data_IF_067588996130
#
_entry.id   IF_067588996130
#
_cell.length_a   1.000
_cell.length_b   1.000
_cell.length_c   1.000
_cell.angle_alpha   90.00
_cell.angle_beta   90.00
_cell.angle_gamma   90.00
#
_symmetry.space_group_name_H-M   'P 1'
#
loop_
_entity.id
_entity.type
_entity.pdbx_description
1 polymer ?
#
# COMPACT_ATOMS: atom_id res chain seq x y z
N UNK A 1 23.19 25.84 -18.63
CA UNK A 1 22.73 25.53 -17.90
C UNK A 1 22.09 23.90 -18.16
N UNK A 2 23.31 22.67 -17.25
CA UNK A 2 23.33 22.00 -18.07
C UNK A 2 22.19 20.49 -17.79
N UNK A 3 21.33 19.95 -18.88
CA UNK A 3 20.96 18.64 -18.63
C UNK A 3 21.07 17.74 -17.54
N UNK A 4 22.44 18.14 -17.27
CA UNK A 4 23.63 16.88 -16.56
C UNK A 4 22.66 17.33 -14.44
N UNK A 5 22.47 18.69 -14.56
CA UNK A 5 22.17 19.08 -13.19
C UNK A 5 20.50 18.77 -12.76
N UNK A 6 19.74 18.37 -13.91
CA UNK A 6 18.39 17.98 -14.42
C UNK A 6 18.34 16.76 -13.86
N UNK A 7 18.90 15.96 -14.55
CA UNK A 7 19.26 14.38 -14.23
C UNK A 7 19.57 13.98 -13.08
N UNK A 8 20.64 14.36 -12.60
CA UNK A 8 21.07 14.21 -11.44
C UNK A 8 19.82 14.40 -10.09
N UNK A 9 19.30 15.09 -10.23
CA UNK A 9 18.38 15.95 -9.39
C UNK A 9 17.12 14.70 -9.39
N UNK A 10 16.78 14.25 -10.11
CA UNK A 10 15.66 12.93 -10.90
C UNK A 10 16.05 11.89 -10.16
N UNK A 11 17.43 11.38 -10.39
CA UNK A 11 17.91 10.29 -9.94
C UNK A 11 17.71 9.78 -8.76
N UNK A 12 17.95 10.76 -7.66
CA UNK A 12 17.63 10.69 -5.99
C UNK A 12 16.67 10.25 -5.74
N UNK A 13 15.60 11.17 -6.50
CA UNK A 13 14.33 10.99 -6.74
C UNK A 13 13.59 9.85 -6.25
N UNK A 14 14.07 8.88 -8.00
CA UNK A 14 13.69 7.52 -7.68
C UNK A 14 13.78 6.74 -7.31
N UNK A 15 15.42 7.17 -6.70
CA UNK A 15 16.11 6.05 -5.61
C UNK A 15 15.48 5.94 -4.52
N UNK A 16 14.76 7.29 -3.80
CA UNK A 16 13.99 7.24 -2.80
C UNK A 16 12.72 6.82 -3.01
N UNK A 17 12.03 6.79 -4.46
CA UNK A 17 10.61 5.85 -4.54
C UNK A 17 11.06 4.71 -4.15
N UNK A 18 12.06 3.86 -5.18
CA UNK A 18 12.30 2.57 -5.33
C UNK A 18 12.44 2.43 -3.64
N UNK A 19 13.35 2.78 -2.86
CA UNK A 19 13.64 2.29 -1.43
C UNK A 19 13.17 2.43 -0.66
N UNK A 20 11.98 3.52 -0.57
CA UNK A 20 10.86 3.70 0.71
C UNK A 20 9.93 3.00 0.55
N UNK A 21 9.32 2.46 -1.19
CA UNK A 21 8.41 1.31 -1.56
C UNK A 21 8.27 -0.32 -0.94
N UNK A 22 9.88 0.16 -1.50
CA UNK A 22 10.46 -1.51 -0.98
C UNK A 22 10.37 -1.42 0.27
N UNK A 23 10.94 -0.73 1.45
CA UNK A 23 11.20 -0.74 2.51
C UNK A 23 9.40 -0.95 3.24
N UNK A 24 8.47 -0.01 2.53
CA UNK A 24 7.40 -0.14 3.02
C UNK A 24 7.13 -1.57 3.11
N UNK A 25 7.04 -2.26 1.67
CA UNK A 25 6.30 -3.75 1.29
C UNK A 25 7.03 -4.77 2.35
N UNK A 26 8.53 -4.34 2.78
CA UNK A 26 8.97 -4.69 3.28
C UNK A 26 8.75 -5.39 5.03
N UNK A 27 8.31 -3.85 5.62
CA UNK A 27 8.50 -3.96 6.86
C UNK A 27 7.02 -4.37 7.45
N UNK A 28 5.89 -3.86 6.24
CA UNK A 28 4.25 -4.30 6.84
C UNK A 28 4.94 -5.77 6.64
N UNK A 29 4.86 -6.68 5.39
CA UNK A 29 5.26 -7.70 5.47
C UNK A 29 5.91 -8.67 6.49
N UNK A 30 6.69 -8.21 7.03
CA UNK A 30 7.27 -8.86 8.04
C UNK A 30 6.79 -8.35 9.42
N UNK A 31 5.99 -7.39 9.42
CA UNK A 31 5.36 -6.96 11.08
C UNK A 31 4.20 -7.71 11.29
N UNK A 32 3.44 -7.98 9.53
CA UNK A 32 1.91 -8.10 9.35
C UNK A 32 2.43 -10.04 9.74
N UNK A 33 2.99 -10.31 9.32
CA UNK A 33 3.51 -11.79 9.32
C UNK A 33 3.68 -12.37 10.48
N UNK A 34 4.85 -11.61 11.25
CA UNK A 34 4.97 -12.27 12.61
C UNK A 34 4.07 -12.41 13.38
N UNK A 35 3.05 -11.00 13.84
CA UNK A 35 1.96 -10.83 14.14
C UNK A 35 1.07 -12.29 13.93
N UNK A 36 0.96 -12.43 12.53
CA UNK A 36 -0.38 -13.09 12.13
C UNK A 36 0.03 -14.87 12.49
N UNK A 37 1.78 -15.00 12.54
CA UNK A 37 2.37 -16.55 13.05
C UNK A 37 1.80 -16.69 14.53
N UNK A 38 2.25 -15.88 15.24
CA UNK A 38 1.76 -15.63 16.63
C UNK A 38 0.63 -16.12 16.75
N UNK A 39 -0.16 -15.25 16.27
CA UNK A 39 -1.86 -15.37 16.93
C UNK A 39 -2.30 -16.69 16.32
N UNK A 40 -1.63 -17.30 15.37
CA UNK A 40 -1.74 -18.85 14.26
C UNK A 40 -1.32 -19.79 15.61
N UNK A 41 -0.34 -19.73 15.47
CA UNK A 41 0.38 -20.27 16.55
C UNK A 41 -0.67 -20.31 18.21
N UNK A 42 -1.19 -19.16 18.19
CA UNK A 42 -1.79 -18.90 20.10
C UNK A 42 -3.53 -19.48 20.08
N UNK A 43 -3.83 -19.54 18.49
CA UNK A 43 -5.29 -19.85 18.18
C UNK A 43 -5.37 -21.66 17.55
N UNK A 44 -4.85 -21.47 17.14
CA UNK A 44 -4.93 -23.19 16.41
C UNK A 44 -6.14 -22.98 15.46
N UNK A 45 -5.97 -21.88 14.76
CA UNK A 45 -7.06 -21.59 13.94
C UNK A 45 -6.24 -21.30 12.67
N UNK A 46 -6.99 -21.42 10.94
CA UNK A 46 -6.80 -20.97 9.72
C UNK A 46 -6.64 -19.30 9.96
N UNK A 47 -5.58 -18.68 9.09
CA UNK A 47 -4.96 -17.65 9.39
C UNK A 47 -5.47 -16.78 8.36
N UNK A 48 -6.43 -16.94 7.48
CA UNK A 48 -7.47 -16.59 6.51
C UNK A 48 -9.05 -16.44 7.37
N UNK A 49 -9.08 -17.12 8.75
CA UNK A 49 -10.30 -16.64 9.59
C UNK A 49 -10.42 -15.59 10.46
N UNK A 50 -8.40 -15.40 10.70
CA UNK A 50 -8.17 -14.33 11.47
C UNK A 50 -8.39 -12.79 10.50
N UNK A 51 -9.37 -11.62 11.17
CA UNK A 51 -9.36 -10.30 10.70
C UNK A 51 -7.95 -9.86 11.00
N UNK A 52 -7.31 -9.10 9.88
CA UNK A 52 -6.25 -8.20 9.50
C UNK A 52 -5.82 -7.33 10.90
N UNK A 53 -7.12 -6.58 11.03
CA UNK A 53 -6.80 -5.25 12.04
C UNK A 53 -6.74 -5.75 13.61
N UNK A 54 -7.75 -7.05 13.74
CA UNK A 54 -7.55 -7.76 14.94
C UNK A 54 -5.94 -8.43 15.55
N UNK A 55 -5.00 -8.43 14.82
CA UNK A 55 -4.02 -8.64 15.11
C UNK A 55 -2.74 -6.96 15.80
N UNK A 56 -3.51 -5.71 15.66
CA UNK A 56 -3.43 -5.06 16.25
C UNK A 56 -3.82 -4.86 17.53
N UNK A 57 -4.88 -5.47 18.28
CA UNK A 57 -5.08 -5.34 19.51
C UNK A 57 -4.10 -6.30 20.71
N UNK A 58 -3.90 -4.93 21.57
CA UNK A 58 -3.35 -4.63 22.57
C UNK A 58 -3.42 -5.83 23.68
N UNK A 59 -4.83 -6.06 23.89
CA UNK A 59 -5.22 -6.90 24.74
C UNK A 59 -5.49 -8.42 24.33
N UNK A 60 -5.24 -8.54 23.52
CA UNK A 60 -5.80 -10.14 22.93
C UNK A 60 -4.73 -10.37 22.05
N UNK A 61 -3.57 -9.74 20.92
CA UNK A 61 -2.58 -10.61 20.44
C UNK A 61 -1.64 -9.99 20.82
N UNK A 62 -0.41 -11.25 20.90
CA UNK A 62 0.66 -11.74 21.42
C UNK A 62 1.75 -10.42 20.79
N UNK A 63 1.75 -10.55 19.95
CA UNK A 63 2.33 -9.02 19.05
C UNK A 63 2.07 -7.86 18.27
N UNK A 64 0.99 -7.37 18.55
CA UNK A 64 0.11 -5.87 18.62
C UNK A 64 1.02 -4.99 18.41
N UNK A 65 1.88 -5.08 19.33
CA UNK A 65 2.97 -3.73 19.32
C UNK A 65 3.94 -4.28 18.05
N UNK A 66 4.32 -5.06 17.84
CA UNK A 66 4.67 -5.56 16.32
C UNK A 66 4.15 -5.04 15.09
N UNK A 67 3.01 -5.69 15.19
CA UNK A 67 1.61 -5.50 14.15
C UNK A 67 1.96 -3.84 13.95
N UNK A 68 1.19 -3.33 15.14
CA UNK A 68 0.88 -1.75 15.22
C UNK A 68 2.72 -0.57 14.44
N UNK A 69 3.59 -0.84 15.17
CA UNK A 69 4.52 -0.55 14.80
C UNK A 69 5.52 -0.32 13.45
N UNK A 70 5.24 -1.52 12.91
CA UNK A 70 5.12 -1.53 11.58
C UNK A 70 4.24 -1.16 10.57
N UNK A 71 2.99 -0.69 10.85
CA UNK A 71 2.02 0.38 10.19
C UNK A 71 2.68 1.53 10.01
N UNK A 72 2.87 2.05 11.24
CA UNK A 72 3.24 3.49 11.50
C UNK A 72 4.73 3.69 10.74
N UNK A 73 5.48 2.75 10.72
CA UNK A 73 7.16 2.89 9.87
C UNK A 73 6.93 2.41 8.46
N UNK A 74 5.78 1.55 8.12
CA UNK A 74 5.74 1.05 6.45
C UNK A 74 4.76 2.70 6.03
N UNK A 75 3.39 3.08 6.95
CA UNK A 75 3.19 4.26 6.36
C UNK A 75 3.91 5.45 6.23
N UNK A 76 4.96 5.64 7.00
CA UNK A 76 6.02 7.39 6.94
C UNK A 76 7.06 6.68 5.93
N UNK A 77 7.31 5.69 5.21
CA UNK A 77 8.01 5.20 4.41
C UNK A 77 7.31 5.34 3.16
N UNK A 78 6.05 4.92 2.56
CA UNK A 78 5.20 5.59 1.69
C UNK A 78 4.66 6.70 1.46
N UNK A 79 5.06 7.57 2.49
CA UNK A 79 4.58 9.25 2.42
C UNK A 79 5.92 9.77 1.77
N UNK A 80 7.32 9.19 2.43
CA UNK A 80 8.51 9.25 1.89
C UNK A 80 8.36 8.90 0.08
N UNK A 81 7.91 7.96 -0.40
CA UNK A 81 8.01 7.47 -1.46
C UNK A 81 6.63 8.23 -2.85
N UNK A 82 5.68 8.56 -1.98
CA UNK A 82 5.05 9.37 -2.64
C UNK A 82 5.41 11.16 -2.56
N UNK A 83 5.88 11.39 -1.75
CA UNK A 83 6.68 12.68 -1.41
C UNK A 83 7.35 13.11 -2.82
N UNK A 84 8.72 11.64 -2.69
CA UNK A 84 9.34 11.53 -3.95
C UNK A 84 8.75 11.89 -5.20
N UNK A 85 7.74 10.80 -5.36
CA UNK A 85 7.32 10.72 -6.73
C UNK A 85 6.38 12.08 -7.17
N UNK A 86 5.74 12.60 -6.25
CA UNK A 86 5.45 13.91 -6.40
C UNK A 86 6.39 15.00 -7.36
N UNK A 87 7.72 15.31 -6.93
CA UNK A 87 8.68 15.97 -6.97
C UNK A 87 9.26 15.11 -8.83
N UNK A 88 9.14 14.22 -9.20
CA UNK A 88 9.50 13.83 -10.46
C UNK A 88 8.11 13.76 -11.00
N UNK A 89 7.02 13.43 -11.10
CA UNK A 89 5.80 13.50 -12.37
C UNK A 89 5.45 14.98 -11.89
N UNK A 90 5.26 16.04 -12.92
CA UNK A 90 5.17 17.22 -13.12
C UNK A 90 3.39 17.42 -12.99
N UNK A 91 3.13 16.35 -13.84
CA UNK A 91 1.56 16.17 -14.50
C UNK A 91 0.28 16.53 -13.81
N UNK A 92 -0.50 17.01 -13.52
CA UNK A 92 -1.61 16.80 -12.32
C UNK A 92 -2.21 16.21 -12.65
N UNK A 93 -2.20 14.55 -13.49
CA UNK A 93 -2.76 13.50 -12.82
C UNK A 93 -1.79 12.48 -12.41
N UNK A 94 -0.90 12.45 -12.47
CA UNK A 94 0.16 12.01 -11.82
C UNK A 94 0.37 12.53 -10.09
N UNK A 95 0.11 13.68 -10.42
CA UNK A 95 0.49 14.46 -8.54
C UNK A 95 -1.21 13.92 -7.93
N UNK A 96 -1.83 13.85 -8.96
CA UNK A 96 -3.52 13.15 -8.37
C UNK A 96 -3.12 11.94 -7.16
N UNK A 97 -2.25 11.01 -8.09
CA UNK A 97 -2.00 9.59 -7.68
C UNK A 97 -1.15 9.41 -6.38
N UNK A 98 -0.35 10.77 -6.40
CA UNK A 98 1.16 10.84 -5.09
C UNK A 98 0.19 11.51 -4.02
N UNK A 99 -0.54 12.82 -4.26
CA UNK A 99 -1.28 12.59 -3.27
C UNK A 99 -2.22 12.03 -2.64
N UNK A 100 -2.81 10.87 -2.99
CA UNK A 100 -3.78 9.72 -3.25
C UNK A 100 -3.07 8.86 -2.31
N UNK A 101 -1.78 8.34 -2.70
CA UNK A 101 -0.94 7.61 -1.78
C UNK A 101 -0.31 8.10 -0.94
N UNK A 102 -0.12 9.56 -1.03
CA UNK A 102 0.22 9.82 0.69
C UNK A 102 -0.48 10.00 1.35
N UNK A 103 -1.85 10.42 1.23
CA UNK A 103 -3.27 10.31 2.13
C UNK A 103 -2.99 9.11 2.79
N UNK A 104 -2.71 7.96 1.75
CA UNK A 104 -2.99 6.40 2.44
C UNK A 104 -1.87 6.09 3.05
N UNK A 105 -0.58 6.57 2.90
CA UNK A 105 0.39 6.34 4.41
C UNK A 105 -0.30 7.17 5.45
N UNK A 106 -0.67 8.16 5.63
CA UNK A 106 -0.75 9.06 6.59
C UNK A 106 -1.69 7.93 7.47
N UNK A 107 -3.07 7.49 6.44
CA UNK A 107 -4.22 6.38 7.17
C UNK A 107 -3.65 5.16 7.79
N UNK A 108 -2.10 4.79 7.15
CA UNK A 108 -1.85 3.39 7.28
C UNK A 108 -0.64 4.04 8.93
N UNK A 109 -0.68 5.10 9.29
CA UNK A 109 0.45 5.72 10.08
C UNK A 109 -0.60 6.08 11.78
N UNK A 110 -1.57 6.20 11.28
CA UNK A 110 -2.66 6.65 11.84
C UNK A 110 -3.60 5.44 12.60
N UNK A 111 -3.93 3.84 12.00
CA UNK A 111 -4.24 2.99 12.45
C UNK A 111 -3.42 2.23 12.71
N UNK A 112 -2.23 2.92 12.83
CA UNK A 112 -1.18 2.06 13.91
C UNK A 112 -1.12 2.64 15.01
N UNK A 113 -1.09 4.06 15.05
CA UNK A 113 -1.25 5.14 16.22
C UNK A 113 -2.37 4.51 16.88
N UNK A 114 -3.47 4.47 16.26
CA UNK A 114 -5.02 4.38 16.63
C UNK A 114 -5.52 2.89 16.64
N UNK A 115 -4.61 1.86 17.18
CA UNK A 115 -5.51 0.45 16.78
C UNK A 115 -6.96 0.24 17.35
N UNK A 116 -7.05 -1.02 17.23
CA UNK A 116 -8.27 -1.14 17.36
C UNK A 116 -9.17 -1.03 19.06
N UNK A 117 -8.37 -1.45 19.93
CA UNK A 117 -8.34 -0.59 21.31
C UNK A 117 -8.88 1.00 21.29
N UNK A 118 -8.07 1.78 20.38
CA UNK A 118 -9.41 3.00 20.18
C UNK A 118 -10.19 2.83 18.67
N UNK A 119 -11.29 1.95 19.51
CA UNK A 119 -12.27 1.36 18.47
C UNK A 119 -13.23 2.72 17.24
N UNK A 120 -13.06 4.22 17.82
CA UNK A 120 -13.75 4.54 17.26
C UNK A 120 -13.06 6.02 16.22
N UNK A 121 -11.63 5.62 16.56
CA UNK A 121 -10.57 6.46 15.75
C UNK A 121 -10.46 5.48 14.96
N UNK A 122 -10.16 4.34 15.15
CA UNK A 122 -9.62 3.01 14.38
C UNK A 122 -10.55 3.27 13.08
N UNK A 123 -11.82 2.65 13.33
CA UNK A 123 -12.87 2.65 12.56
C UNK A 123 -12.87 3.64 11.46
N UNK A 124 -12.54 4.97 12.00
CA UNK A 124 -12.75 6.04 10.93
C UNK A 124 -11.77 6.39 10.13
N UNK A 125 -10.13 5.84 10.78
CA UNK A 125 -8.51 6.08 9.71
C UNK A 125 -8.96 4.86 8.71
N UNK A 126 -9.43 3.19 9.33
CA UNK A 126 -9.15 2.24 8.60
C UNK A 126 -10.61 2.15 7.28
N UNK A 127 -11.61 2.93 7.66
CA UNK A 127 -12.50 3.26 6.33
C UNK A 127 -12.28 4.47 5.52
N UNK A 128 -11.32 5.50 6.09
CA UNK A 128 -10.42 6.69 5.19
C UNK A 128 -9.49 5.61 4.54
N UNK A 129 -8.73 4.42 4.97
CA UNK A 129 -7.41 3.68 4.12
C UNK A 129 -8.77 3.05 3.31
N UNK A 130 -9.56 2.48 3.15
CA UNK A 130 -10.50 1.72 2.39
C UNK A 130 -10.84 2.58 0.99
N UNK A 131 -11.61 3.82 1.33
CA UNK A 131 -11.33 4.57 0.71
C UNK A 131 -10.47 4.97 -0.34
N UNK A 132 -9.49 5.48 0.24
CA UNK A 132 -8.55 5.95 -0.20
C UNK A 132 -7.63 4.84 -1.61
N UNK A 133 -7.40 3.66 -0.29
CA UNK A 133 -6.86 2.53 -1.20
C UNK A 133 -7.96 2.67 -2.50
N UNK A 134 -9.16 2.24 -2.50
CA UNK A 134 -10.65 2.30 -3.92
C UNK A 134 -10.11 3.40 -4.90
N UNK A 135 -9.61 5.04 -4.19
CA UNK A 135 -9.43 6.44 -5.36
C UNK A 135 -7.78 5.88 -5.56
N UNK A 136 -7.17 5.40 -5.19
CA UNK A 136 -6.06 5.11 -5.92
C UNK A 136 -5.49 4.08 -7.08
N UNK A 137 -6.37 2.76 -6.89
CA UNK A 137 -6.63 2.08 -8.00
C UNK A 137 -7.42 2.73 -8.78
N UNK A 138 -8.45 3.34 -8.99
CA UNK A 138 -8.96 4.39 -9.80
C UNK A 138 -8.22 4.97 -10.75
N UNK A 139 -7.55 5.64 -10.02
CA UNK A 139 -6.81 6.66 -10.83
C UNK A 139 -5.27 5.63 -11.33
N UNK A 140 -4.84 4.58 -10.65
CA UNK A 140 -3.69 4.30 -11.53
C UNK A 140 -4.50 3.36 -12.23
N UNK A 141 -5.60 2.83 -12.69
CA UNK A 141 -6.82 2.39 -14.04
C UNK A 141 -6.33 3.23 -14.93
N UNK A 142 -6.95 4.50 -14.64
CA UNK A 142 -7.45 5.42 -15.59
C UNK A 142 -5.93 5.54 -16.12
N UNK A 143 -4.68 6.02 -15.18
CA UNK A 143 -3.52 6.38 -16.01
C UNK A 143 -2.53 5.46 -17.20
N UNK A 144 -3.17 3.89 -17.34
CA UNK A 144 -2.85 2.94 -18.06
C UNK A 144 -3.63 3.22 -19.29
N UNK A 145 -4.33 3.93 -19.54
CA UNK A 145 -4.92 4.19 -20.68
C UNK A 145 -4.53 5.51 -21.02
N UNK A 146 -3.58 6.46 -20.95
CA UNK A 146 -3.02 7.53 -20.84
C UNK A 146 -1.94 7.16 -22.32
N UNK A 147 -1.88 8.22 -23.30
CA UNK A 147 -1.20 7.96 -24.25
C UNK A 147 0.82 8.28 -23.77
N UNK A 148 0.80 8.59 -22.45
CA UNK A 148 2.29 8.96 -21.56
C UNK A 148 2.12 8.07 -20.24
N UNK A 149 1.77 6.68 -20.47
CA UNK A 149 1.13 6.32 -19.47
C UNK A 149 2.64 5.52 -18.47
N UNK A 150 2.49 5.86 -17.14
CA UNK A 150 3.72 5.96 -16.58
C UNK A 150 3.60 4.29 -16.08
N UNK A 151 3.23 3.21 -16.33
CA UNK A 151 2.23 1.76 -15.60
C UNK A 151 2.69 0.93 -16.46
N UNK A 152 3.81 0.04 -15.58
CA UNK A 152 3.57 -1.14 -16.67
C UNK A 152 2.44 -2.22 -16.00
N UNK A 153 2.46 -3.39 -16.90
CA UNK A 153 1.29 -4.31 -17.40
C UNK A 153 1.46 -5.47 -15.94
N UNK A 154 2.34 -5.73 -14.99
CA UNK A 154 1.97 -5.81 -13.60
C UNK A 154 1.90 -5.30 -12.64
N UNK A 155 1.65 -4.04 -13.03
CA UNK A 155 1.13 -3.09 -11.81
C UNK A 155 -0.25 -2.58 -12.24
N UNK A 156 -0.69 -2.51 -13.91
CA UNK A 156 -2.24 -2.64 -13.93
C UNK A 156 -2.70 -3.66 -13.09
N UNK A 157 -2.56 -5.12 -13.51
CA UNK A 157 -2.89 -5.97 -13.12
C UNK A 157 -3.42 -6.30 -11.57
N UNK A 158 -2.25 -5.68 -10.91
CA UNK A 158 -2.82 -5.06 -9.38
C UNK A 158 -3.68 -4.21 -9.20
N UNK A 159 -3.99 -3.60 -9.74
CA UNK A 159 -4.93 -2.29 -10.08
C UNK A 159 -6.14 -2.87 -10.10
N UNK A 160 -6.42 -4.10 -10.97
CA UNK A 160 -7.40 -4.40 -11.07
C UNK A 160 -7.83 -5.46 -9.71
N UNK A 161 -7.06 -6.07 -9.25
CA UNK A 161 -7.12 -6.99 -8.11
C UNK A 161 -7.42 -5.89 -7.05
N UNK A 162 -6.83 -5.01 -6.61
CA UNK A 162 -7.28 -3.88 -5.66
C UNK A 162 -8.51 -3.50 -6.19
N UNK A 163 -9.06 -2.93 -7.18
CA UNK A 163 -10.13 -2.01 -6.92
C UNK A 163 -11.49 -3.19 -6.75
N UNK A 164 -11.19 -4.51 -7.61
CA UNK A 164 -12.69 -5.30 -7.16
C UNK A 164 -12.48 -5.35 -5.60
N UNK A 165 -11.54 -5.78 -5.11
CA UNK A 165 -11.18 -6.20 -3.69
C UNK A 165 -11.80 -5.29 -2.81
N UNK A 166 -11.22 -3.60 -3.04
CA UNK A 166 -11.91 -2.45 -2.37
C UNK A 166 -13.57 -2.48 -2.65
N UNK A 167 -13.83 -2.35 -3.88
CA UNK A 167 -15.42 -2.49 -4.04
C UNK A 167 -15.90 -3.50 -3.08
N UNK A 168 -15.45 -4.68 -3.07
CA UNK A 168 -16.42 -6.00 -2.20
C UNK A 168 -16.46 -5.27 -0.86
N UNK A 169 -14.95 -5.17 -0.35
CA UNK A 169 -14.93 -4.61 1.29
C UNK A 169 -15.81 -3.72 1.64
N UNK A 170 -15.95 -2.79 0.61
CA UNK A 170 -16.76 -1.52 0.61
C UNK A 170 -18.51 -1.87 0.24
N UNK A 171 -18.77 -2.98 -0.24
CA UNK A 171 -19.76 -3.53 0.00
C UNK A 171 -20.31 -4.20 1.17
N UNK A 172 -19.66 -4.91 1.84
CA UNK A 172 -19.70 -5.50 3.46
C UNK A 172 -19.47 -4.67 4.38
N UNK A 173 -18.97 -3.32 4.08
CA UNK A 173 -18.52 -2.40 5.08
C UNK A 173 -19.88 -1.79 5.91
N UNK A 174 -20.32 -2.22 7.14
CA UNK A 174 -21.73 -1.26 7.88
C UNK A 174 -21.14 -0.20 7.77
N UNK A 175 -21.84 0.82 6.93
CA UNK A 175 -21.64 2.76 6.73
C UNK A 175 -22.11 3.26 8.49
N UNK A 176 -23.27 2.15 9.12
CA UNK A 176 -23.59 3.69 9.91
C UNK A 176 -22.80 3.21 11.39
N UNK A 177 -21.74 1.83 11.28
CA UNK A 177 -20.64 2.09 12.81
C UNK A 177 -19.12 2.16 12.20
N UNK A 178 -19.47 1.90 10.72
CA UNK A 178 -18.18 1.73 9.86
C UNK A 178 -16.92 1.22 10.62
N UNK A 179 -17.74 -0.31 10.50
CA UNK A 179 -16.94 -1.70 10.92
C UNK A 179 -17.54 -2.78 9.87
N UNK A 180 -16.71 -3.76 10.52
CA UNK A 180 -17.14 -5.15 9.31
C UNK A 180 -17.43 -6.25 10.80
N UNK A 181 -18.78 -6.36 10.23
CA UNK A 181 -19.92 -7.90 10.86
C UNK A 181 -18.23 -9.12 11.10
N UNK A 182 -18.54 -9.30 12.93
CA UNK A 182 -17.92 -10.38 13.34
C UNK A 182 -17.78 -11.40 12.61
N UNK A 183 -16.06 -11.87 12.34
CA UNK A 183 -16.14 -13.49 11.72
C UNK A 183 -16.94 -14.64 12.57
N UNK A 184 -17.74 -15.41 12.36
CA UNK A 184 -17.95 -16.47 13.15
C UNK A 184 -16.92 -17.80 13.47
N UNK A 185 -16.75 -17.78 14.65
CA UNK A 185 -15.46 -18.36 15.00
C UNK A 185 -15.66 -19.98 15.27
N UNK A 186 -16.44 -20.19 14.10
CA UNK A 186 -16.53 -22.07 14.01
C UNK A 186 -15.60 -22.23 13.27
N UNK A 187 -15.13 -23.52 14.04
CA UNK A 187 -13.57 -23.68 13.42
C UNK A 187 -13.70 -24.51 11.83
N UNK A 188 -14.45 -24.51 11.41
CA UNK A 188 -14.62 -24.96 9.49
C UNK A 188 -14.81 -23.99 8.90
N UNK A 189 -15.41 -22.63 9.32
CA UNK A 189 -16.21 -21.68 8.24
C UNK A 189 -14.77 -20.87 7.85
N UNK A 190 -14.67 -20.37 6.84
CA UNK A 190 -13.60 -19.47 6.15
C UNK A 190 -14.22 -18.24 6.30
N UNK A 191 -14.20 -16.89 7.13
CA UNK A 191 -14.44 -16.19 7.15
C UNK A 191 -14.20 -14.95 5.79
N UNK A 192 -15.32 -14.85 5.10
CA UNK A 192 -15.23 -14.43 3.77
C UNK A 192 -14.95 -13.34 3.75
N UNK A 193 -15.34 -11.93 4.47
CA UNK A 193 -14.65 -10.76 5.37
C UNK A 193 -13.44 -10.70 4.99
N UNK A 194 -12.33 -11.34 6.49
CA UNK A 194 -11.24 -11.80 6.38
C UNK A 194 -10.54 -12.23 5.23
N UNK A 195 -10.81 -13.05 4.75
CA UNK A 195 -10.31 -13.12 3.17
C UNK A 195 -10.03 -12.31 2.39
N UNK A 196 -10.73 -11.42 2.31
CA UNK A 196 -11.32 -9.98 1.25
C UNK A 196 -10.02 -9.21 1.72
N UNK A 197 -10.52 -8.90 2.76
CA UNK A 197 -9.13 -7.87 3.97
C UNK A 197 -7.64 -8.24 3.36
N UNK A 198 -7.44 -9.84 3.57
CA UNK A 198 -6.16 -10.28 3.16
C UNK A 198 -5.59 -10.22 1.87
N UNK A 199 -6.36 -10.12 0.91
CA UNK A 199 -5.98 -10.23 -0.08
C UNK A 199 -5.80 -8.58 -0.84
N UNK A 200 -6.57 -7.79 0.06
CA UNK A 200 -6.45 -6.14 -0.48
C UNK A 200 -4.97 -5.84 0.20
N UNK A 201 -5.04 -6.50 1.34
CA UNK A 201 -3.67 -6.46 2.04
C UNK A 201 -2.23 -6.73 1.44
N UNK A 202 -2.80 -7.79 0.84
CA UNK A 202 -1.25 -8.36 0.22
C UNK A 202 -0.89 -7.48 -1.11
N UNK A 203 -2.50 -7.46 -1.98
CA UNK A 203 -2.16 -6.53 -3.11
C UNK A 203 -1.62 -5.55 -2.88
N UNK A 204 -1.89 -4.63 -1.97
CA UNK A 204 -1.30 -3.04 -1.46
C UNK A 204 0.29 -3.43 -1.17
N UNK A 205 0.95 -4.41 -0.54
CA UNK A 205 2.09 -5.02 -0.44
C UNK A 205 2.88 -5.17 -1.80
N UNK A 206 2.35 -5.74 -2.32
CA UNK A 206 2.86 -6.21 -4.01
C UNK A 206 2.69 -4.70 -4.73
N UNK A 207 1.59 -4.34 -4.53
CA UNK A 207 1.57 -2.71 -5.15
C UNK A 207 3.14 -1.94 -5.07
N UNK A 208 3.67 -2.00 -4.15
CA UNK A 208 4.51 -1.32 -3.53
C UNK A 208 5.77 -1.81 -4.05
N UNK A 209 6.06 -3.49 -4.21
CA UNK A 209 7.59 -3.61 -4.85
C UNK A 209 7.30 -3.27 -6.65
N UNK A 210 5.86 -3.80 -6.90
CA UNK A 210 6.06 -3.56 -8.19
C UNK A 210 6.24 -2.00 -8.82
N UNK A 211 6.03 -1.15 -7.78
CA UNK A 211 6.25 0.43 -7.84
C UNK A 211 7.86 0.40 -8.17
N UNK A 212 8.36 -0.21 -6.99
CA UNK A 212 9.95 -0.01 -6.99
C UNK A 212 10.68 -0.22 -8.30
N UNK A 213 9.91 -1.51 -8.82
CA UNK A 213 10.97 -2.28 -9.82
C UNK A 213 10.20 -1.33 -11.26
N UNK A 214 9.05 -1.47 -11.41
CA UNK A 214 9.01 -0.19 -12.59
C UNK A 214 9.86 1.17 -12.13
N UNK A 215 10.26 1.87 -11.33
CA UNK A 215 11.25 3.46 -11.12
C UNK A 215 12.27 2.32 -12.01
N UNK A 216 13.03 1.57 -11.75
CA UNK A 216 14.34 0.63 -11.45
C UNK A 216 14.43 0.73 -13.11
N UNK A 217 13.03 0.19 -13.68
CA UNK A 217 13.20 0.00 -14.94
C UNK A 217 13.25 1.65 -16.04
N UNK A 218 12.66 2.35 -14.93
CA UNK A 218 12.72 4.03 -15.71
C UNK A 218 13.64 4.38 -15.89
N UNK A 219 14.56 4.41 -14.49
CA UNK A 219 15.93 4.80 -14.65
C UNK A 219 16.88 4.43 -15.79
N UNK A 220 16.76 2.80 -15.81
CA UNK A 220 17.46 1.98 -16.49
C UNK A 220 17.33 2.99 -18.40
N UNK A 221 16.22 3.44 -18.08
CA UNK A 221 15.75 3.39 -19.88
C UNK A 221 16.16 4.62 -20.08
N UNK A 222 16.06 5.73 -18.52
CA UNK A 222 16.80 7.28 -18.99
C UNK A 222 18.16 6.84 -18.85
N UNK A 223 18.73 6.26 -18.59
CA UNK A 223 20.16 6.64 -18.58
C UNK A 223 20.51 5.41 -20.09
N UNK A 224 19.64 4.58 -20.82
CA UNK A 224 20.39 4.20 -22.17
C UNK A 224 20.04 5.22 -22.89
N UNK A 225 19.10 6.14 -23.20
CA UNK A 225 18.82 7.08 -23.77
C UNK A 225 19.64 7.80 -23.91
N UNK A 226 19.94 8.51 -22.51
CA UNK A 226 21.40 9.48 -22.46
C UNK A 226 22.55 9.34 -22.94
N UNK A 227 23.27 8.01 -23.00
CA UNK A 227 24.31 7.83 -23.42
C UNK A 227 24.14 7.15 -25.15
N UNK A 228 22.55 7.07 -25.84
CA UNK A 228 22.69 7.27 -27.10
C UNK A 228 22.66 8.33 -27.77
N UNK A 229 21.82 9.36 -26.84
CA UNK A 229 22.25 10.65 -26.93
C UNK A 229 23.76 11.19 -27.12
N UNK A 230 24.45 10.90 -26.46
CA UNK A 230 25.81 11.20 -26.34
C UNK A 230 26.85 10.51 -27.58
N UNK A 231 26.52 9.13 -28.15
CA UNK A 231 27.06 8.75 -29.19
C UNK A 231 26.77 8.99 -31.01
N UNK A 232 25.30 9.69 -30.48
CA UNK A 232 25.24 10.44 -31.87
C UNK A 232 25.60 11.71 -32.17
N UNK A 233 26.28 12.22 -31.02
CA UNK A 233 27.16 13.84 -31.30
C UNK A 233 28.47 13.67 -31.50
#
# INVERSE_FOLDING_TARGET
MSQSIQFNKHYDLYLMIIFMSLATAVISGLGIGAALIAEVSRLGINPLSIRADTLGDYMSSPLAIVYNMSLVIAGMCLILAMSARYFVFEDGYSRGITVTGATLGVLIVLIGIFPINFLEQHRLFSTGYLICTFLLHCFCFMEYFRKRSALTSPLFALNIIGLIFSIILMSLLNWSTLDFDPCSHATSDICWMSLVMWVLTQTNILWCMVLAIDMKNRIKQQHHLANLSLVGN
#
